data_IF_328744230974
#
_entry.id   IF_328744230974
#
_cell.length_a   1.000
_cell.length_b   1.000
_cell.length_c   1.000
_cell.angle_alpha   90.00
_cell.angle_beta   90.00
_cell.angle_gamma   90.00
#
_symmetry.space_group_name_H-M   'P 1'
#
loop_
_entity.id
_entity.type
_entity.pdbx_description
1 polymer ?
#
# COMPACT_ATOMS: atom_id res chain seq x y z
N UNK A 1 -1.11 29.26 9.60
CA UNK A 1 -2.20 28.01 9.00
C UNK A 1 -0.60 26.73 9.17
N UNK A 2 -1.19 25.62 10.18
CA UNK A 2 -0.58 24.44 11.04
C UNK A 2 -0.59 23.48 9.27
N UNK A 3 0.13 23.16 8.69
CA UNK A 3 0.22 22.30 8.13
C UNK A 3 0.22 20.72 8.60
N UNK A 4 -0.71 20.10 8.47
CA UNK A 4 -1.17 18.84 8.87
C UNK A 4 -0.11 17.43 8.37
N UNK A 5 0.93 16.94 9.21
CA UNK A 5 1.64 15.84 8.84
C UNK A 5 1.08 14.58 8.31
N UNK A 6 1.25 14.66 6.36
CA UNK A 6 1.35 13.46 5.67
C UNK A 6 2.23 13.67 4.88
N UNK A 7 2.65 12.35 4.16
CA UNK A 7 3.47 12.51 3.69
C UNK A 7 4.00 13.09 2.77
N UNK A 8 4.12 14.75 2.16
CA UNK A 8 4.81 15.52 1.17
C UNK A 8 5.66 14.81 0.27
N UNK A 9 5.14 14.93 -1.36
CA UNK A 9 5.92 14.23 -2.19
C UNK A 9 7.33 15.46 -2.65
N UNK A 10 8.76 14.97 -2.53
CA UNK A 10 9.82 15.61 -2.51
C UNK A 10 9.69 17.04 -3.81
N UNK A 11 8.79 16.75 -4.62
CA UNK A 11 8.78 18.08 -5.42
C UNK A 11 8.05 19.23 -4.99
N UNK A 12 7.12 18.47 -4.14
CA UNK A 12 6.49 19.89 -3.69
C UNK A 12 7.09 21.13 -2.79
N UNK A 13 8.01 20.02 -1.98
CA UNK A 13 9.21 20.84 -1.01
C UNK A 13 9.94 21.96 -2.38
N UNK A 14 10.32 21.20 -3.38
CA UNK A 14 10.95 22.13 -4.17
C UNK A 14 10.22 23.22 -4.34
N UNK A 15 9.52 23.14 -5.13
CA UNK A 15 8.30 24.09 -5.70
C UNK A 15 7.93 25.26 -4.02
N UNK A 16 8.36 25.13 -3.20
CA UNK A 16 8.04 25.54 -1.93
C UNK A 16 9.32 26.10 -1.39
N UNK A 17 10.12 26.15 -2.27
CA UNK A 17 12.02 26.50 -2.37
C UNK A 17 12.35 25.77 -0.43
N UNK A 18 11.56 24.64 -0.40
CA UNK A 18 12.46 24.01 1.25
C UNK A 18 13.68 23.23 0.84
N UNK A 19 13.58 22.70 -0.01
CA UNK A 19 14.52 21.82 -1.11
C UNK A 19 15.02 22.58 -1.83
N UNK A 20 16.53 22.73 -2.60
CA UNK A 20 17.64 23.08 -3.44
C UNK A 20 16.85 22.29 -4.96
N UNK A 21 16.52 23.39 -5.51
CA UNK A 21 16.31 22.60 -7.10
C UNK A 21 17.62 22.23 -7.49
N UNK A 22 17.09 20.73 -8.44
CA UNK A 22 18.37 20.25 -8.57
C UNK A 22 19.28 19.34 -7.71
N UNK A 23 18.90 19.04 -6.63
CA UNK A 23 19.67 18.18 -5.94
C UNK A 23 18.87 17.36 -5.19
N UNK A 24 17.58 17.09 -5.63
CA UNK A 24 16.88 15.51 -5.38
C UNK A 24 17.64 14.84 -6.54
N UNK A 25 18.25 13.36 -5.21
CA UNK A 25 18.54 11.76 -5.25
C UNK A 25 17.69 11.21 -4.88
N UNK A 26 17.55 9.98 -5.57
CA UNK A 26 16.55 9.08 -4.59
C UNK A 26 17.87 8.15 -4.34
N UNK A 27 17.23 7.85 -2.65
CA UNK A 27 18.13 7.68 -1.85
C UNK A 27 18.10 5.72 -1.53
N UNK A 28 16.76 5.49 -1.89
CA UNK A 28 16.76 4.32 -1.89
C UNK A 28 15.06 3.40 -2.46
N UNK A 29 14.92 2.44 -2.95
CA UNK A 29 14.00 1.99 -3.15
C UNK A 29 13.03 0.87 -2.10
N UNK A 30 11.88 0.62 -2.06
CA UNK A 30 11.22 -0.42 -1.52
C UNK A 30 10.18 -0.59 -2.34
N UNK A 31 10.54 -2.03 -2.32
CA UNK A 31 9.50 -3.08 -2.48
C UNK A 31 8.38 -3.27 -1.70
N UNK A 32 6.79 -3.70 -2.79
CA UNK A 32 5.64 -3.82 -1.72
C UNK A 32 5.65 -5.21 -2.39
N UNK A 33 4.72 -6.27 -1.15
CA UNK A 33 4.42 -7.64 -1.24
C UNK A 33 2.88 -7.95 -0.50
N UNK A 34 2.93 -9.00 -0.57
CA UNK A 34 1.91 -9.74 0.19
C UNK A 34 2.18 -10.08 1.42
N UNK A 35 2.26 -10.03 2.28
CA UNK A 35 2.08 -11.17 3.61
C UNK A 35 1.03 -12.06 3.62
N UNK A 36 0.95 -13.32 4.58
CA UNK A 36 0.39 -14.05 5.50
C UNK A 36 0.91 -14.18 6.59
N UNK A 37 -0.78 -14.62 7.34
CA UNK A 37 -0.48 -15.20 8.72
C UNK A 37 0.82 -16.68 8.90
N UNK A 38 1.78 -16.14 9.65
CA UNK A 38 2.41 -17.74 10.11
C UNK A 38 1.71 -19.28 10.07
N UNK A 39 2.03 -19.97 9.27
CA UNK A 39 2.04 -21.36 8.85
C UNK A 39 0.78 -21.22 7.67
N UNK A 40 0.22 -19.97 7.21
CA UNK A 40 -0.67 -20.11 5.99
C UNK A 40 0.27 -20.68 4.77
N UNK A 41 -0.74 -20.99 3.84
CA UNK A 41 0.13 -21.59 2.73
C UNK A 41 0.54 -19.87 1.37
N UNK A 42 1.70 -20.17 1.31
CA UNK A 42 2.38 -19.01 0.57
C UNK A 42 1.25 -18.95 -0.84
N UNK A 43 1.06 -17.55 -1.06
CA UNK A 43 0.48 -17.05 -2.17
C UNK A 43 1.05 -17.47 -2.92
N UNK A 44 0.26 -17.14 -4.66
CA UNK A 44 0.81 -17.15 -6.21
C UNK A 44 0.61 -15.92 -6.57
N UNK A 45 1.61 -15.32 -6.78
CA UNK A 45 1.53 -14.08 -7.07
C UNK A 45 2.85 -13.68 -8.08
N UNK A 46 3.33 -14.53 -8.70
CA UNK A 46 3.92 -14.24 -9.53
C UNK A 46 3.71 -13.83 -11.09
N UNK A 47 2.66 -13.76 -11.34
CA UNK A 47 1.73 -12.70 -12.30
C UNK A 47 0.88 -11.97 -12.12
N UNK A 48 0.60 -11.02 -13.07
CA UNK A 48 -1.03 -10.13 -12.59
C UNK A 48 -2.02 -11.32 -12.39
N UNK A 49 -2.40 -12.18 -13.24
CA UNK A 49 -3.47 -12.74 -13.05
C UNK A 49 -3.42 -13.94 -11.72
N UNK A 50 -2.26 -13.99 -11.42
CA UNK A 50 -2.08 -15.12 -10.63
C UNK A 50 -2.11 -14.12 -9.03
N UNK A 51 -1.91 -13.31 -9.06
CA UNK A 51 -1.68 -12.03 -7.92
C UNK A 51 -3.24 -11.44 -8.05
N UNK A 52 -3.82 -11.31 -9.28
CA UNK A 52 -5.94 -11.08 -9.28
C UNK A 52 -6.52 -12.25 -8.78
N UNK A 53 -6.13 -13.78 -9.06
CA UNK A 53 -7.17 -14.99 -8.19
C UNK A 53 -6.83 -15.26 -6.88
N UNK A 54 -5.46 -14.58 -6.37
CA UNK A 54 -4.86 -15.13 -5.15
C UNK A 54 -5.85 -14.39 -4.73
N UNK A 55 -5.91 -12.73 -4.77
CA UNK A 55 -6.29 -11.58 -4.09
C UNK A 55 -8.44 -11.44 -3.81
N UNK A 56 -8.49 -12.20 -5.30
CA UNK A 56 -10.45 -12.64 -5.33
C UNK A 56 -10.39 -13.92 -4.59
N UNK A 57 -9.64 -15.14 -4.47
CA UNK A 57 -9.83 -16.02 -3.01
C UNK A 57 -9.51 -15.60 -1.60
N UNK A 58 -9.23 -15.07 -1.63
CA UNK A 58 -8.50 -13.89 -0.07
C UNK A 58 -10.19 -13.68 0.83
N UNK A 59 -10.29 -14.31 1.61
CA UNK A 59 -11.77 -13.84 2.58
C UNK A 59 -11.47 -12.45 2.82
N UNK A 60 -10.50 -12.35 2.97
CA UNK A 60 -10.01 -10.47 3.53
C UNK A 60 -9.00 -10.26 3.02
N UNK A 61 -8.62 -8.93 3.15
CA UNK A 61 -7.10 -8.00 2.79
C UNK A 61 -7.07 -7.24 4.00
N UNK A 62 -5.93 -6.59 4.32
CA UNK A 62 -5.53 -5.64 5.31
C UNK A 62 -5.15 -4.36 4.20
N UNK A 63 -4.98 -3.54 4.03
CA UNK A 63 -4.31 -2.54 3.74
C UNK A 63 -4.55 -0.96 4.42
N UNK A 64 -3.26 -0.43 4.50
CA UNK A 64 -3.44 1.25 4.80
C UNK A 64 -3.90 2.01 3.89
N UNK A 65 -4.56 2.72 4.52
CA UNK A 65 -5.38 3.96 4.25
C UNK A 65 -4.84 4.90 3.42
N UNK A 66 -4.89 4.65 1.87
CA UNK A 66 -4.74 5.81 0.50
C UNK A 66 -4.22 6.85 1.15
N UNK A 67 -5.54 7.19 1.76
CA UNK A 67 -6.26 8.43 1.77
C UNK A 67 -5.82 9.63 2.80
N UNK A 68 -4.67 8.62 3.49
CA UNK A 68 -4.12 8.76 4.57
C UNK A 68 -2.22 9.36 4.20
N UNK A 69 -1.92 9.19 3.17
CA UNK A 69 -0.84 9.61 2.58
C UNK A 69 0.27 8.17 2.40
N UNK A 70 -0.16 7.21 2.97
CA UNK A 70 0.21 5.96 3.28
C UNK A 70 1.01 5.66 1.22
N UNK A 71 1.98 5.61 1.47
CA UNK A 71 2.89 5.50 0.37
C UNK A 71 2.45 4.27 -0.17
N UNK A 72 2.19 2.88 0.99
CA UNK A 72 2.10 1.50 -0.16
C UNK A 72 0.54 1.60 -0.08
N UNK A 73 -0.33 2.29 0.68
CA UNK A 73 -1.63 2.17 0.39
C UNK A 73 -2.13 2.72 -1.32
N UNK A 74 -1.18 4.09 -1.46
CA UNK A 74 -1.33 4.44 -2.84
C UNK A 74 -0.93 3.48 -4.07
N UNK A 75 -0.04 2.46 -3.89
CA UNK A 75 0.84 2.00 -4.76
C UNK A 75 -0.38 0.46 -4.81
N UNK A 76 -0.40 0.15 -3.51
CA UNK A 76 -1.79 -0.81 -3.52
C UNK A 76 -3.16 -0.49 -4.36
N UNK A 77 -3.85 0.33 -4.06
CA UNK A 77 -4.88 1.15 -4.83
C UNK A 77 -4.62 1.10 -6.95
N UNK A 78 -3.61 1.61 -7.06
CA UNK A 78 -3.24 1.41 -8.12
C UNK A 78 -2.86 0.23 -8.65
N UNK A 79 -2.54 -0.85 -8.52
CA UNK A 79 -2.40 -2.22 -8.71
C UNK A 79 -3.61 -2.81 -8.76
N UNK A 80 -4.30 -2.29 -7.36
CA UNK A 80 -6.36 -3.05 -8.09
C UNK A 80 -6.65 -2.54 -9.40
N UNK A 81 -6.78 -1.64 -9.60
CA UNK A 81 -7.32 -0.72 -10.63
C UNK A 81 -6.74 -1.41 -11.74
N UNK A 82 -4.95 -1.73 -12.31
CA UNK A 82 -4.56 -2.02 -13.31
C UNK A 82 -5.45 -3.51 -13.58
N UNK A 83 -5.92 -4.65 -13.18
CA UNK A 83 -6.35 -5.89 -13.56
C UNK A 83 -7.87 -5.46 -13.52
N UNK A 84 -8.62 -4.33 -13.36
CA UNK A 84 -10.06 -4.28 -12.82
C UNK A 84 -10.48 -4.91 -11.99
N UNK A 85 -10.24 -4.89 -10.81
CA UNK A 85 -10.85 -5.88 -9.84
C UNK A 85 -10.98 -5.30 -8.28
N UNK A 86 -10.82 -3.62 -8.37
CA UNK A 86 -10.77 -2.93 -7.52
C UNK A 86 -12.01 -2.92 -6.78
N UNK A 87 -13.00 -2.62 -7.66
CA UNK A 87 -14.45 -3.06 -7.30
C UNK A 87 -14.78 -4.44 -6.23
N UNK A 88 -14.29 -5.74 -6.64
CA UNK A 88 -14.35 -7.17 -6.11
C UNK A 88 -13.32 -6.98 -5.16
N UNK A 89 -11.99 -6.39 -4.79
CA UNK A 89 -11.33 -6.60 -3.72
C UNK A 89 -11.82 -5.51 -2.72
N UNK A 90 -11.96 -4.47 -2.73
CA UNK A 90 -12.43 -3.31 -2.44
C UNK A 90 -13.45 -3.39 -1.03
N UNK A 91 -14.69 -4.34 -1.23
CA UNK A 91 -15.29 -4.83 -0.04
C UNK A 91 -14.53 -5.83 0.93
N UNK A 92 -13.52 -6.63 0.80
CA UNK A 92 -12.85 -7.27 1.62
C UNK A 92 -11.59 -6.43 2.72
N UNK A 93 -11.21 -5.64 2.29
CA UNK A 93 -9.78 -4.96 3.53
C UNK A 93 -10.49 -4.51 4.64
N UNK A 94 -10.09 -5.11 5.66
CA UNK A 94 -10.14 -4.34 6.82
C UNK A 94 -9.13 -3.33 7.23
N UNK A 95 -9.92 -2.03 6.86
CA UNK A 95 -9.52 -1.05 7.08
C UNK A 95 -8.55 -0.62 8.23
N UNK A 96 -7.06 -0.65 8.32
CA UNK A 96 -6.30 -0.95 9.56
C UNK A 96 -5.66 0.78 10.30
N UNK A 97 -6.55 1.37 11.39
CA UNK A 97 -6.74 2.70 11.72
C UNK A 97 -5.87 3.17 11.99
N UNK A 98 -4.12 2.89 11.88
CA UNK A 98 -3.00 3.27 12.07
C UNK A 98 -2.14 2.27 12.28
N UNK A 99 -0.42 2.21 11.96
CA UNK A 99 0.15 2.13 12.28
C UNK A 99 1.08 0.36 11.27
N UNK A 100 1.27 -0.41 11.55
CA UNK A 100 1.90 -1.63 10.30
C UNK A 100 0.86 -2.46 10.31
N UNK A 101 0.32 -2.63 8.72
CA UNK A 101 -0.69 -3.32 8.50
C UNK A 101 -0.27 -5.15 8.89
N UNK A 102 1.21 -5.20 8.60
CA UNK A 102 1.78 -6.64 8.54
C UNK A 102 1.13 -7.03 9.62
N UNK A 103 1.06 -6.35 11.09
CA UNK A 103 1.11 -6.51 12.52
C UNK A 103 0.05 -6.99 12.74
N UNK A 104 -1.22 -6.95 12.08
CA UNK A 104 -2.58 -7.12 12.33
C UNK A 104 -2.90 -8.32 11.41
N UNK A 105 -2.24 -8.71 9.75
CA UNK A 105 -1.90 -9.95 9.49
C UNK A 105 -1.65 -10.79 10.44
N UNK A 106 -0.55 -10.68 10.98
CA UNK A 106 0.81 -11.60 12.24
C UNK A 106 -0.79 -11.94 13.28
N UNK A 107 -1.20 -11.06 13.46
CA UNK A 107 -2.29 -11.34 14.66
C UNK A 107 -3.36 -12.33 14.05
N UNK A 108 -3.88 -12.58 12.99
CA UNK A 108 -5.10 -12.97 12.23
C UNK A 108 -6.79 -12.03 12.63
N UNK A 109 -5.77 -10.63 12.29
CA UNK A 109 -7.04 -9.74 12.16
C UNK A 109 -7.54 -9.11 11.11
N UNK A 110 -7.18 -10.14 10.25
CA UNK A 110 -7.52 -10.28 8.59
C UNK A 110 -8.80 -10.05 8.53
#
# INVERSE_FOLDING_TARGET
MRARAGVEPVDALIGEGRVVAGTRVDLARTAIGVAVREGAPRPHISTPEALRRTLLAAGSVVDVDSARGATSGVHVAAVLEHPGIAEAVRPKPRRWPGGDAAEAVARGRD
#
